data_IF_894552218702
#
_entry.id   IF_894552218702
#
_cell.length_a   1.000
_cell.length_b   1.000
_cell.length_c   1.000
_cell.angle_alpha   90.00
_cell.angle_beta   90.00
_cell.angle_gamma   90.00
#
_symmetry.space_group_name_H-M   'P 1'
#
loop_
_entity.id
_entity.type
_entity.pdbx_description
1 polymer ?
#
# COMPACT_ATOMS: atom_id res chain seq x y z
N UNK A 1 -12.00 5.09 -4.05
CA UNK A 1 -11.16 6.14 -3.67
C UNK A 1 -9.52 5.23 -3.05
N UNK A 2 -8.72 6.23 -3.22
CA UNK A 2 -7.27 5.20 -2.59
C UNK A 2 -6.25 6.74 -1.83
N UNK A 3 -5.79 6.18 -0.63
CA UNK A 3 -4.63 6.45 -0.04
C UNK A 3 -3.16 6.51 -0.82
N UNK A 4 -2.75 7.81 -1.17
CA UNK A 4 -1.22 8.00 -1.35
C UNK A 4 -0.26 8.87 -0.79
N UNK A 5 0.84 8.45 -0.05
CA UNK A 5 1.41 9.33 0.57
C UNK A 5 2.78 9.22 0.24
N UNK A 6 4.06 9.62 0.21
CA UNK A 6 5.54 10.18 -0.18
C UNK A 6 6.44 11.24 0.62
N UNK A 7 7.34 10.94 0.59
CA UNK A 7 8.11 11.81 1.14
C UNK A 7 9.70 11.82 0.16
N UNK A 8 10.67 12.90 0.29
CA UNK A 8 11.72 12.90 -0.63
C UNK A 8 12.50 13.47 0.29
N UNK A 9 13.37 12.81 1.00
CA UNK A 9 14.11 13.00 2.40
C UNK A 9 13.60 11.75 3.56
N UNK A 10 14.08 11.79 4.78
CA UNK A 10 14.15 10.69 5.50
C UNK A 10 13.24 10.51 6.61
N UNK A 11 11.68 11.05 6.22
CA UNK A 11 10.80 11.01 7.15
C UNK A 11 9.95 10.24 7.30
N UNK A 12 9.95 8.55 7.43
CA UNK A 12 9.51 7.33 6.77
C UNK A 12 8.20 7.24 8.09
N UNK A 13 7.90 7.64 9.20
CA UNK A 13 7.30 7.44 10.11
C UNK A 13 5.93 8.12 9.79
N UNK A 14 6.08 9.74 9.99
CA UNK A 14 5.18 10.02 9.03
C UNK A 14 4.56 9.94 8.20
N UNK A 15 5.34 9.70 7.10
CA UNK A 15 4.39 8.89 6.04
C UNK A 15 3.42 7.49 6.12
N UNK A 16 4.40 6.59 6.77
CA UNK A 16 3.65 5.37 7.22
C UNK A 16 2.05 6.18 8.21
N UNK A 17 2.26 6.70 9.16
CA UNK A 17 1.60 7.03 10.08
C UNK A 17 0.14 8.19 8.98
N UNK A 18 0.42 8.97 8.09
CA UNK A 18 -0.47 9.05 7.16
C UNK A 18 -1.31 8.41 6.42
N UNK A 19 -0.48 7.55 5.46
CA UNK A 19 -0.98 6.11 4.80
C UNK A 19 -1.64 5.01 5.86
N UNK A 20 -1.72 4.90 7.36
CA UNK A 20 -2.45 4.25 8.34
C UNK A 20 -3.87 5.00 8.62
N UNK A 21 -3.66 6.36 8.67
CA UNK A 21 -4.57 7.18 8.66
C UNK A 21 -6.28 6.65 7.07
N UNK A 22 -5.01 7.23 6.09
CA UNK A 22 -5.66 7.02 4.85
C UNK A 22 -6.27 5.54 4.54
N UNK A 23 -5.24 4.74 4.90
CA UNK A 23 -6.11 3.15 4.71
C UNK A 23 -7.35 2.91 5.71
N UNK A 24 -7.45 3.59 6.53
CA UNK A 24 -9.01 3.48 7.53
C UNK A 24 -9.88 4.24 6.63
N UNK A 25 -9.65 5.39 6.37
CA UNK A 25 -10.76 6.48 5.48
C UNK A 25 -11.44 5.93 3.87
N UNK A 26 -10.15 5.61 3.57
CA UNK A 26 -10.11 5.79 1.85
C UNK A 26 -9.51 4.83 1.03
N UNK A 27 -8.86 3.57 2.44
CA UNK A 27 -7.88 2.46 1.44
C UNK A 27 -8.50 1.65 2.06
N UNK A 28 -7.04 0.20 2.06
CA UNK A 28 -7.92 -1.05 2.16
C UNK A 28 -9.07 -1.14 3.15
N UNK A 29 -8.73 -0.79 4.47
CA UNK A 29 -9.46 -1.01 5.85
C UNK A 29 -10.96 -0.52 5.11
N UNK A 30 -11.10 1.01 5.00
CA UNK A 30 -12.30 1.91 5.21
C UNK A 30 -13.29 0.89 3.64
N UNK A 31 -12.68 0.56 3.20
CA UNK A 31 -13.14 -0.25 1.81
C UNK A 31 -14.02 -1.78 2.46
N UNK A 32 -13.30 -2.25 3.04
CA UNK A 32 -13.16 -3.93 3.56
C UNK A 32 -14.63 -3.47 5.03
N UNK A 33 -14.72 -2.74 5.66
CA UNK A 33 -15.50 -2.08 6.50
C UNK A 33 -16.94 -1.93 5.92
N UNK A 34 -16.68 -0.86 4.66
CA UNK A 34 -18.24 -0.61 4.08
C UNK A 34 -18.55 -1.67 3.06
N UNK A 35 -17.89 -2.96 2.48
CA UNK A 35 -17.85 -4.06 2.49
C UNK A 35 -18.85 -4.95 2.93
N UNK A 36 -18.28 -5.16 4.34
CA UNK A 36 -19.07 -6.29 5.41
C UNK A 36 -20.34 -5.35 5.55
N UNK A 37 -20.69 -4.07 5.95
CA UNK A 37 -21.85 -3.05 5.99
C UNK A 37 -22.65 -3.33 4.92
N UNK A 38 -22.50 -3.93 3.70
CA UNK A 38 -23.01 -4.22 2.47
C UNK A 38 -23.57 -6.06 2.38
N UNK A 39 -22.88 -6.78 3.46
CA UNK A 39 -23.30 -7.90 3.76
C UNK A 39 -22.43 -8.99 2.30
N UNK A 40 -21.62 -8.41 1.91
CA UNK A 40 -20.42 -8.99 1.39
C UNK A 40 -19.71 -10.24 2.29
N UNK A 41 -19.30 -11.40 2.17
CA UNK A 41 -18.31 -12.08 2.87
C UNK A 41 -17.45 -11.95 3.27
N UNK A 42 -17.09 -11.96 4.77
CA UNK A 42 -15.35 -11.63 4.76
C UNK A 42 -14.56 -11.98 4.48
N UNK A 43 -14.24 -13.41 3.80
CA UNK A 43 -13.26 -13.89 2.91
C UNK A 43 -13.11 -13.70 1.39
N UNK A 44 -14.59 -12.72 1.28
CA UNK A 44 -14.46 -12.52 -0.27
C UNK A 44 -13.66 -10.90 -0.36
N UNK A 45 -14.31 -9.73 0.82
CA UNK A 45 -14.05 -8.52 1.61
C UNK A 45 -12.13 -8.60 1.51
N UNK A 46 -11.75 -9.22 2.33
CA UNK A 46 -10.03 -9.19 2.65
C UNK A 46 -9.57 -9.78 1.32
N UNK A 47 -9.79 -10.12 0.25
CA UNK A 47 -8.73 -10.03 -0.80
C UNK A 47 -9.19 -8.74 -1.96
N UNK A 48 -9.91 -7.79 -1.42
CA UNK A 48 -9.72 -6.48 -1.55
C UNK A 48 -8.74 -5.86 -1.09
N UNK A 49 -7.58 -6.62 -0.10
CA UNK A 49 -6.46 -5.60 0.39
C UNK A 49 -5.49 -5.82 -0.80
N UNK A 50 -5.12 -3.92 -0.69
CA UNK A 50 -3.94 -4.30 -1.48
C UNK A 50 -3.14 -2.50 -0.97
N UNK A 51 -1.81 -3.08 -0.42
CA UNK A 51 -0.96 -1.93 0.01
C UNK A 51 0.77 -2.41 -1.14
N UNK A 52 0.70 -1.52 -1.57
CA UNK A 52 2.18 -1.04 -1.80
C UNK A 52 2.84 -0.15 -1.66
N UNK A 53 4.45 -0.11 -1.60
CA UNK A 53 5.51 0.80 -1.29
C UNK A 53 6.47 0.89 -2.62
N UNK A 54 7.21 1.91 -2.88
CA UNK A 54 8.09 1.94 -3.53
C UNK A 54 8.99 3.26 -2.85
N UNK A 55 10.54 2.88 -3.54
CA UNK A 55 11.75 3.44 -2.31
C UNK A 55 13.00 3.87 -3.22
N UNK A 56 13.52 4.61 -3.48
CA UNK A 56 15.13 4.28 -3.77
C UNK A 56 15.75 4.63 -3.34
N UNK A 57 17.20 3.71 -2.99
CA UNK A 57 18.26 3.45 -1.92
C UNK A 57 19.10 4.62 -2.28
N UNK A 58 20.72 4.87 -1.93
CA UNK A 58 20.98 5.57 -1.87
C UNK A 58 21.72 5.31 -3.18
N UNK A 59 21.86 4.02 -3.36
CA UNK A 59 22.41 3.60 -4.70
C UNK A 59 22.16 4.33 -6.01
N UNK A 60 20.62 4.46 -5.80
CA UNK A 60 19.76 4.83 -6.97
C UNK A 60 18.99 3.65 -7.05
N UNK A 61 18.97 2.90 -7.11
CA UNK A 61 18.13 1.45 -7.16
C UNK A 61 17.02 2.24 -6.74
N UNK A 62 15.69 1.80 -7.30
CA UNK A 62 13.82 1.24 -7.24
C UNK A 62 14.00 0.51 -6.43
N UNK A 63 12.94 0.15 -5.30
CA UNK A 63 12.67 -1.26 -4.77
C UNK A 63 11.40 -1.05 -4.61
N UNK A 64 10.59 -1.94 -4.71
CA UNK A 64 9.06 -2.41 -4.87
C UNK A 64 8.58 -3.46 -4.34
N UNK A 65 7.51 -3.61 -3.05
CA UNK A 65 6.72 -4.41 -2.66
C UNK A 65 5.29 -4.15 -2.69
N UNK A 66 4.78 -4.82 -2.99
CA UNK A 66 2.87 -5.20 -3.17
C UNK A 66 2.16 -6.41 -2.43
N UNK A 67 1.72 -6.57 -1.57
CA UNK A 67 1.14 -7.05 -0.48
C UNK A 67 -1.00 -7.18 -0.80
N UNK A 68 -1.03 -8.01 -0.80
CA UNK A 68 -2.46 -7.88 -0.21
C UNK A 68 -3.08 -8.32 1.39
N UNK A 69 -2.50 -7.19 2.03
CA UNK A 69 -2.44 -7.04 3.54
C UNK A 69 -2.57 -5.16 4.09
N UNK A 70 -2.58 -5.19 4.90
CA UNK A 70 -3.22 -3.79 5.59
C UNK A 70 -1.39 -3.35 5.81
N UNK A 71 -1.40 -1.58 5.52
CA UNK A 71 0.00 -1.17 6.18
C UNK A 71 -0.05 -1.66 7.47
N UNK A 72 -0.33 -1.69 8.63
CA UNK A 72 -0.11 -2.27 9.74
C UNK A 72 0.65 -3.78 9.84
N UNK A 73 0.36 -4.61 8.66
CA UNK A 73 1.02 -5.94 9.01
C UNK A 73 2.31 -5.89 8.40
N UNK A 74 2.32 -4.74 7.47
CA UNK A 74 3.82 -4.59 6.78
C UNK A 74 4.60 -3.87 6.89
N UNK A 75 3.91 -2.60 8.34
CA UNK A 75 5.33 -1.61 8.85
C UNK A 75 6.27 -1.73 8.79
N UNK A 76 6.35 -3.04 10.00
CA UNK A 76 7.81 -3.47 10.64
C UNK A 76 8.79 -4.04 9.50
N UNK A 77 8.73 -4.59 8.54
CA UNK A 77 9.61 -5.19 7.08
C UNK A 77 9.61 -3.57 6.41
N UNK A 78 8.54 -2.86 5.89
CA UNK A 78 9.29 -1.86 5.23
C UNK A 78 10.11 -0.63 6.17
N UNK A 79 9.96 -0.81 7.62
CA UNK A 79 10.92 0.03 8.92
C UNK A 79 12.56 -0.89 8.26
N UNK A 80 12.51 -2.24 8.68
CA UNK A 80 13.86 -2.80 8.26
C UNK A 80 14.34 -2.86 6.75
N UNK A 81 13.69 -2.88 6.04
CA UNK A 81 13.93 -2.56 4.85
C UNK A 81 14.46 -1.01 4.16
N UNK A 82 13.68 -0.18 4.39
CA UNK A 82 14.25 1.08 4.10
C UNK A 82 14.72 1.96 5.29
N UNK A 83 16.03 1.11 5.54
CA UNK A 83 16.31 2.35 6.51
C UNK A 83 17.38 3.24 6.11
N UNK A 84 17.69 3.33 4.62
CA UNK A 84 18.39 4.96 4.16
C UNK A 84 17.56 4.86 2.67
N UNK A 85 16.57 5.55 2.78
CA UNK A 85 16.49 6.01 1.37
C UNK A 85 16.37 7.74 1.13
N UNK A 86 16.56 7.70 -0.57
CA UNK A 86 16.08 9.28 -1.17
C UNK A 86 14.55 9.63 -1.01
N UNK A 87 13.76 8.98 -1.65
CA UNK A 87 12.38 9.02 -1.88
C UNK A 87 11.83 7.81 -1.16
N UNK A 88 10.64 7.85 -0.44
CA UNK A 88 9.35 6.48 -0.45
C UNK A 88 7.93 7.23 -0.96
N UNK A 89 7.12 6.33 -1.22
CA UNK A 89 6.25 6.41 -1.42
C UNK A 89 4.97 5.12 -0.97
N UNK A 90 4.11 5.19 -1.02
CA UNK A 90 3.56 4.24 -0.29
C UNK A 90 1.71 4.61 -0.80
N UNK A 91 1.21 3.33 -0.96
CA UNK A 91 -0.23 3.63 -1.51
C UNK A 91 -0.96 2.33 -0.69
N UNK A 92 -2.15 2.60 -0.24
CA UNK A 92 -3.04 1.43 0.19
C UNK A 92 -4.65 1.74 -0.68
N UNK A 93 -5.13 0.35 -1.28
CA UNK A 93 -6.50 0.46 -1.73
C UNK A 93 -7.20 -0.38 -2.37
N UNK A 94 -8.28 -0.23 -2.20
CA UNK A 94 -9.32 -1.54 -2.93
C UNK A 94 -8.64 -1.92 -4.07
N UNK A 95 -8.92 -2.65 -4.76
CA UNK A 95 -8.82 -3.02 -6.23
C UNK A 95 -10.00 -3.06 -6.39
N UNK A 96 -10.28 -2.69 -8.60
CA UNK A 96 -10.99 -2.18 -8.54
C UNK A 96 -12.10 -3.64 -8.78
N UNK A 97 -13.09 -3.78 -8.75
CA UNK A 97 -14.25 -4.72 -8.77
C UNK A 97 -14.11 -5.58 -10.24
N UNK A 98 -13.66 -5.01 -11.17
CA UNK A 98 -12.80 -5.32 -12.25
C UNK A 98 -11.47 -5.57 -12.80
N UNK A 99 -10.72 -5.17 -11.40
CA UNK A 99 -9.26 -6.26 -11.44
C UNK A 99 -9.48 -7.59 -11.20
N UNK A 100 -8.00 -8.22 -11.15
CA UNK A 100 -8.28 -10.09 -10.55
C UNK A 100 -8.53 -9.53 -9.03
N UNK A 101 -9.47 -9.93 -8.75
CA UNK A 101 -9.49 -9.99 -7.00
C UNK A 101 -8.72 -10.24 -6.14
N UNK A 102 -7.87 -10.13 -5.55
CA UNK A 102 -6.80 -10.65 -4.75
C UNK A 102 -5.31 -11.03 -5.54
N UNK A 103 -5.10 -10.19 -6.53
CA UNK A 103 -3.61 -9.84 -7.37
C UNK A 103 -3.05 -8.78 -7.10
N UNK A 104 -2.24 -8.40 -6.04
CA UNK A 104 -1.39 -7.83 -5.41
C UNK A 104 -0.21 -6.59 -6.76
N UNK A 105 -0.47 -7.75 -7.95
CA UNK A 105 0.32 -6.78 -8.41
C UNK A 105 -0.32 -5.73 -9.51
N UNK A 106 -1.79 -5.52 -9.52
CA UNK A 106 -2.26 -4.15 -10.13
C UNK A 106 -2.54 -3.10 -8.79
N UNK A 107 -1.62 -3.47 -7.58
CA UNK A 107 -1.67 -2.34 -6.51
C UNK A 107 -0.69 -1.34 -7.26
N UNK A 108 -0.90 0.13 -6.60
CA UNK A 108 0.41 0.68 -6.99
C UNK A 108 1.20 0.91 -5.86
N UNK A 109 2.13 1.43 -5.42
CA UNK A 109 2.93 1.96 -6.97
C UNK A 109 3.53 1.35 -8.22
N UNK A 110 3.30 1.50 -8.96
CA UNK A 110 3.73 0.92 -10.76
C UNK A 110 5.14 1.21 -10.57
N UNK A 111 6.08 0.17 -11.23
CA UNK A 111 7.46 0.66 -11.55
C UNK A 111 7.11 0.00 -13.38
N UNK A 112 6.91 0.81 -14.15
CA UNK A 112 7.64 0.43 -15.20
C UNK A 112 8.80 0.87 -15.64
N UNK A 113 9.45 0.02 -14.50
CA UNK A 113 11.03 -0.23 -14.82
C UNK A 113 11.25 -1.41 -15.93
N UNK A 114 10.77 -1.11 -17.46
CA UNK A 114 10.99 -2.12 -18.66
C UNK A 114 12.30 -2.34 -18.22
N UNK A 115 13.19 -4.11 -18.23
CA UNK A 115 14.03 -4.47 -18.32
C UNK A 115 13.71 -4.28 -19.88
#
# INVERSE_FOLDING_TARGET
MCGISGVVGKDLDSVLLILKILEKYVGSKGYFQYSISRNVDEKDAVKGFGTGFMWMDECRKIHCVKRNMLIEDLSSFIIEECSNFSFFVGHTRWPSKWAPIGDARFTHPFSDCTN
#
